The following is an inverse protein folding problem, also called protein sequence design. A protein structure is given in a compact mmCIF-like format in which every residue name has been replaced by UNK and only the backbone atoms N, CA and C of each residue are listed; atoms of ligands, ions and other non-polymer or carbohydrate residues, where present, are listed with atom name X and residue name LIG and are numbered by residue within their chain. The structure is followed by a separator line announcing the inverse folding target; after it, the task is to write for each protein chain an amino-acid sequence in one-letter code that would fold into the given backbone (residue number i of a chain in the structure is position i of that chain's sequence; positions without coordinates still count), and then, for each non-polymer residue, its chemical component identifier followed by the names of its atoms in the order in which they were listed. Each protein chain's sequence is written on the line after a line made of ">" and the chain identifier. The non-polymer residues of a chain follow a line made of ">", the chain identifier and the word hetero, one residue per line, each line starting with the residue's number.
data_IF_174097527575
#
_entry.id   IF_174097527575
#
_cell.length_a   1.000
_cell.length_b   1.000
_cell.length_c   1.000
_cell.angle_alpha   90.00
_cell.angle_beta   90.00
_cell.angle_gamma   90.00
#
_symmetry.space_group_name_H-M   'P 1'
#
loop_
_entity.id
_entity.type
_entity.pdbx_description
1 polymer ?
#
# COMPACT_ATOMS: atom_id res chain seq x y z
N UNK A 1 26.34 -14.07 -3.76
CA UNK A 1 24.96 -14.56 -4.82
C UNK A 1 23.89 -13.47 -4.88
N UNK A 2 24.05 -11.88 -3.96
CA UNK A 2 23.25 -11.02 -4.10
C UNK A 2 23.65 -10.66 -5.49
N UNK A 3 24.40 -10.48 -5.79
CA UNK A 3 25.33 -9.96 -6.92
C UNK A 3 24.78 -10.18 -8.10
N UNK A 4 24.39 -11.29 -8.20
CA UNK A 4 24.02 -11.76 -9.19
C UNK A 4 22.94 -12.10 -9.53
N UNK A 5 21.62 -12.18 -8.47
CA UNK A 5 20.40 -11.50 -7.91
C UNK A 5 20.05 -9.92 -8.84
N UNK A 6 21.46 -9.54 -8.58
CA UNK A 6 21.08 -7.76 -8.78
C UNK A 6 21.35 -7.41 -9.95
N UNK A 7 22.26 -8.46 -11.06
CA UNK A 7 22.66 -8.41 -12.16
C UNK A 7 21.37 -8.66 -12.95
N UNK A 8 20.74 -9.72 -12.57
CA UNK A 8 19.48 -10.74 -12.88
C UNK A 8 18.30 -9.58 -13.79
N UNK A 9 18.04 -8.61 -12.03
CA UNK A 9 17.14 -8.01 -11.83
C UNK A 9 17.24 -6.60 -12.69
N UNK A 10 18.74 -6.30 -12.69
CA UNK A 10 18.92 -5.25 -13.56
C UNK A 10 18.85 -5.44 -15.32
N UNK A 11 18.70 -6.73 -15.74
CA UNK A 11 19.01 -7.12 -17.12
C UNK A 11 17.69 -6.85 -17.50
N UNK A 12 16.30 -6.66 -16.70
CA UNK A 12 15.66 -6.48 -17.12
C UNK A 12 14.53 -4.97 -16.43
N UNK A 13 15.14 -4.29 -17.44
CA UNK A 13 14.65 -2.94 -16.50
C UNK A 13 12.70 -2.68 -16.59
N UNK A 14 12.22 -3.61 -17.44
CA UNK A 14 10.69 -2.93 -17.90
C UNK A 14 9.93 -4.38 -16.13
N UNK A 15 10.53 -4.99 -16.08
CA UNK A 15 10.18 -5.76 -14.86
C UNK A 15 10.25 -5.57 -13.83
N UNK A 16 11.35 -4.54 -13.61
CA UNK A 16 11.51 -3.46 -12.23
C UNK A 16 10.26 -2.23 -12.48
N UNK A 17 10.47 -1.73 -13.58
CA UNK A 17 9.34 -0.85 -13.77
C UNK A 17 7.89 -1.36 -13.49
N UNK A 18 7.29 -2.61 -13.75
CA UNK A 18 6.03 -2.68 -13.45
C UNK A 18 5.89 -3.28 -12.19
N UNK A 19 6.74 -3.34 -11.48
CA UNK A 19 6.54 -4.34 -10.43
C UNK A 19 6.85 -3.00 -9.74
N UNK A 20 7.55 -2.09 -9.82
CA UNK A 20 7.08 -0.64 -8.85
C UNK A 20 6.01 -0.07 -9.00
N UNK A 21 5.71 -0.13 -10.16
CA UNK A 21 4.40 0.60 -10.45
C UNK A 21 3.19 -0.19 -9.88
N UNK A 22 3.26 -1.45 -9.56
CA UNK A 22 2.36 -2.76 -9.11
C UNK A 22 2.09 -2.27 -7.24
N UNK A 23 3.14 -2.01 -7.06
CA UNK A 23 3.68 -1.87 -5.36
C UNK A 23 2.81 -0.56 -5.12
N UNK A 24 3.28 0.48 -6.42
CA UNK A 24 2.93 1.99 -5.95
C UNK A 24 1.08 1.95 -6.04
N UNK A 25 0.61 1.40 -7.22
CA UNK A 25 -0.53 1.33 -7.22
C UNK A 25 -1.16 -0.05 -5.85
N UNK A 26 -0.90 -0.86 -5.31
CA UNK A 26 -1.60 -1.45 -4.13
C UNK A 26 -1.09 -0.62 -3.22
N UNK A 27 -0.32 0.41 -2.87
CA UNK A 27 0.09 1.62 -1.63
C UNK A 27 -1.24 2.30 -1.83
N UNK A 28 -1.41 2.46 -2.93
CA UNK A 28 -2.54 3.99 -3.97
C UNK A 28 -3.49 3.50 -3.07
N UNK A 29 -4.10 2.00 -3.36
CA UNK A 29 -5.01 0.99 -3.17
C UNK A 29 -5.51 0.74 -1.65
N UNK A 30 -4.55 0.37 -1.12
CA UNK A 30 -4.62 0.54 0.76
C UNK A 30 -4.97 2.13 1.23
N UNK A 31 -4.12 3.18 0.57
CA UNK A 31 -4.51 4.30 0.97
C UNK A 31 -5.72 5.14 1.09
N UNK A 32 -6.62 4.60 -0.43
CA UNK A 32 -7.84 5.03 -0.37
C UNK A 32 -8.94 4.13 0.00
N UNK A 33 -8.85 3.17 0.32
CA UNK A 33 -9.36 2.39 1.47
C UNK A 33 -8.88 2.51 2.89
N UNK A 34 -8.42 2.42 3.28
CA UNK A 34 -7.94 3.18 4.99
C UNK A 34 -8.58 4.71 4.96
N UNK A 35 -9.21 5.54 3.85
CA UNK A 35 -9.44 6.94 3.84
C UNK A 35 -10.32 7.11 3.89
N UNK A 36 -11.26 6.00 2.97
CA UNK A 36 -12.34 5.66 2.83
C UNK A 36 -13.41 5.02 3.85
N UNK A 37 -12.59 3.78 4.74
CA UNK A 37 -13.24 3.42 6.07
C UNK A 37 -13.30 4.42 6.89
N UNK A 38 -11.75 5.42 7.16
CA UNK A 38 -11.74 6.30 8.17
C UNK A 38 -12.57 7.22 8.24
N UNK A 39 -13.17 7.60 7.16
CA UNK A 39 -14.45 8.56 7.19
C UNK A 39 -15.72 8.05 7.22
N UNK A 40 -16.02 6.34 7.51
CA UNK A 40 -17.11 5.41 7.38
C UNK A 40 -17.00 5.56 8.91
N UNK A 41 -16.19 5.18 9.50
CA UNK A 41 -15.77 5.14 11.37
C UNK A 41 -16.42 5.93 11.67
N UNK A 42 -15.47 7.42 11.27
CA UNK A 42 -15.86 8.62 12.05
C UNK A 42 -17.93 9.01 11.99
N UNK A 43 -18.20 8.68 10.57
CA UNK A 43 -19.66 8.96 10.98
C UNK A 43 -20.42 7.74 11.61
N UNK A 44 -20.28 6.34 11.81
CA UNK A 44 -20.93 5.81 12.55
C UNK A 44 -20.56 5.86 13.75
N UNK A 45 -19.49 6.12 14.61
CA UNK A 45 -18.89 6.44 15.68
C UNK A 45 -19.98 7.37 16.15
N UNK A 46 -19.78 8.46 15.17
CA UNK A 46 -20.55 9.46 15.74
C UNK A 46 -22.20 9.06 15.61
N UNK A 47 -22.88 8.21 14.80
CA UNK A 47 -24.22 7.97 15.10
C UNK A 47 -24.37 6.80 16.51
N UNK A 48 -23.21 6.21 17.18
CA UNK A 48 -23.46 5.36 17.45
C UNK A 48 -23.25 5.89 19.11
N UNK A 49 -22.55 6.94 19.05
CA UNK A 49 -22.43 7.89 20.25
C UNK A 49 -23.30 8.52 20.75
N UNK A 50 -23.96 9.23 19.90
CA UNK A 50 -25.57 10.06 20.00
C UNK A 50 -26.82 8.85 20.60
N UNK A 51 -26.48 7.76 20.67
CA UNK A 51 -27.46 6.82 20.67
C UNK A 51 -26.87 6.07 22.43
N UNK A 52 -25.79 5.79 22.53
CA UNK A 52 -25.26 5.52 23.81
C UNK A 52 -24.27 4.56 24.25
N UNK A 53 -24.82 4.14 22.20
CA UNK A 53 -23.88 2.44 21.95
C UNK A 53 -22.46 2.24 21.89
N UNK A 54 -21.62 1.81 22.27
CA UNK A 54 -20.40 1.61 21.49
C UNK A 54 -20.33 1.43 19.95
N UNK A 55 -19.08 2.00 19.48
CA UNK A 55 -19.58 1.71 17.79
C UNK A 55 -19.22 0.33 17.55
N UNK A 56 -19.71 -0.04 16.13
CA UNK A 56 -19.41 -1.09 15.53
C UNK A 56 -18.17 -1.54 15.14
N UNK A 57 -17.05 -2.54 15.05
CA UNK A 57 -15.92 -2.68 14.34
C UNK A 57 -16.02 -2.98 12.78
N UNK A 58 -16.24 -1.80 12.20
CA UNK A 58 -16.58 -1.89 10.54
C UNK A 58 -15.20 -3.29 9.69
N UNK A 59 -14.54 -3.28 10.37
CA UNK A 59 -13.73 -4.14 9.93
C UNK A 59 -13.53 -5.78 9.79
N UNK A 60 -14.26 -6.16 11.17
CA UNK A 60 -14.71 -7.03 11.70
C UNK A 60 -16.22 -8.17 10.86
N UNK A 61 -16.71 -7.36 9.47
CA UNK A 61 -17.15 -8.08 8.69
C UNK A 61 -16.17 -8.24 7.22
N UNK A 62 -15.23 -8.12 7.52
CA UNK A 62 -14.43 -8.01 5.90
C UNK A 62 -13.50 -9.50 6.35
N UNK A 63 -13.71 -9.98 5.22
CA UNK A 63 -12.11 -10.91 4.78
C UNK A 63 -10.95 -11.08 5.34
N UNK A 64 -10.16 -12.01 6.57
CA UNK A 64 -9.01 -11.30 6.62
C UNK A 64 -8.05 -10.92 6.13
N UNK A 65 -7.89 -11.72 4.81
CA UNK A 65 -7.21 -10.70 3.76
C UNK A 65 -7.47 -9.66 3.47
N UNK A 66 -8.61 -9.15 3.51
CA UNK A 66 -8.81 -7.63 2.94
C UNK A 66 -8.42 -7.06 4.21
N UNK A 67 -8.61 -7.29 5.09
CA UNK A 67 -8.29 -6.39 6.63
C UNK A 67 -7.03 -5.89 6.66
N UNK A 68 -5.85 -6.96 5.92
CA UNK A 68 -4.62 -6.47 5.58
C UNK A 68 -4.14 -5.31 5.07
N UNK A 69 -5.24 -5.22 4.02
CA UNK A 69 -5.32 -4.13 2.73
C UNK A 69 -5.66 -2.53 3.49
N UNK A 70 -6.37 -2.56 4.21
CA UNK A 70 -6.92 -1.74 5.10
C UNK A 70 -6.07 -0.74 6.61
N UNK A 71 -5.33 0.21 6.09
CA UNK A 71 -4.64 1.08 7.15
C UNK A 71 -5.76 1.33 8.30
N UNK A 72 -5.83 0.61 9.63
CA UNK A 72 -6.70 1.06 10.61
C UNK A 72 -6.02 1.98 11.99
N UNK A 73 -4.43 1.33 11.56
CA UNK A 73 -3.75 1.74 12.44
C UNK A 73 -2.63 2.69 12.32
N UNK A 74 -1.86 3.61 13.43
CA UNK A 74 -0.68 4.52 12.83
C UNK A 74 0.60 2.99 12.26
N UNK A 75 0.53 1.96 12.66
CA UNK A 75 1.48 1.27 11.59
C UNK A 75 1.00 0.77 10.71
N UNK A 76 -0.13 0.80 10.06
CA UNK A 76 -0.96 0.14 9.10
C UNK A 76 -0.53 1.30 7.89
N UNK A 77 -0.80 2.96 8.28
CA UNK A 77 -0.52 3.73 7.90
C UNK A 77 1.03 3.80 7.06
N UNK A 78 2.28 3.77 8.42
CA UNK A 78 3.25 3.69 8.25
C UNK A 78 3.86 2.40 7.30
N UNK A 79 3.19 1.42 7.14
CA UNK A 79 3.11 0.19 6.30
C UNK A 79 2.97 1.00 4.47
N UNK A 80 2.19 1.67 4.29
CA UNK A 80 1.64 1.75 3.56
C UNK A 80 2.49 2.97 2.54
N UNK A 81 3.06 4.01 3.34
CA UNK A 81 3.94 4.51 3.19
C UNK A 81 5.30 4.23 2.76
N UNK A 82 5.68 2.59 3.45
CA UNK A 82 7.03 2.25 3.24
C UNK A 82 6.79 1.51 1.56
N UNK A 83 5.89 0.99 1.67
CA UNK A 83 5.23 0.30 -0.16
C UNK A 83 5.04 1.55 -1.03
N UNK A 84 4.27 2.57 -0.92
CA UNK A 84 4.40 3.73 -1.80
C UNK A 84 5.91 4.25 -2.18
N UNK A 85 6.74 4.22 -0.81
CA UNK A 85 7.97 4.87 -1.60
C UNK A 85 8.84 3.83 -2.10
N UNK A 86 8.69 2.78 -1.58
CA UNK A 86 9.82 1.33 -2.32
C UNK A 86 9.47 1.04 -3.56
N UNK A 87 8.15 1.62 -4.17
CA UNK A 87 7.08 1.45 -5.16
C UNK A 87 8.16 2.38 -6.37
N UNK A 88 8.19 3.98 -5.69
CA UNK A 88 8.88 4.87 -6.50
C UNK A 88 10.43 4.37 -6.81
N UNK A 89 11.12 4.35 -5.70
CA UNK A 89 12.26 3.67 -6.03
C UNK A 89 12.23 2.80 -6.65
N UNK A 90 11.79 1.49 -6.93
CA UNK A 90 12.08 0.48 -8.00
C UNK A 90 11.98 0.91 -9.53
N UNK A 91 10.54 1.99 -9.59
CA UNK A 91 10.44 2.50 -10.69
C UNK A 91 11.89 3.37 -11.21
N UNK A 92 12.11 4.35 -10.21
CA UNK A 92 13.09 4.67 -10.68
C UNK A 92 14.79 4.37 -10.67
N UNK A 93 14.85 3.35 -10.03
CA UNK A 93 16.41 2.00 -10.68
C UNK A 93 16.19 1.42 -11.47
N UNK A 94 14.70 1.12 -11.80
CA UNK A 94 14.31 0.80 -13.37
C UNK A 94 14.51 1.76 -14.49
N UNK A 95 13.97 3.12 -14.21
CA UNK A 95 14.23 3.81 -15.47
C UNK A 95 15.78 4.68 -15.72
N UNK A 96 16.64 4.76 -14.42
CA UNK A 96 18.10 4.74 -14.46
C UNK A 96 18.91 3.01 -15.32
N UNK A 97 18.50 2.02 -14.87
CA UNK A 97 19.14 0.56 -15.75
C UNK A 97 18.81 1.16 -16.93
N UNK A 98 17.45 1.57 -17.46
CA UNK A 98 17.21 1.40 -19.08
C UNK A 98 18.18 2.56 -19.79
N UNK A 99 18.68 3.78 -18.83
CA UNK A 99 18.93 4.90 -19.46
C UNK A 99 20.26 4.45 -19.65
N UNK A 100 21.22 3.91 -18.76
CA UNK A 100 22.34 3.11 -18.89
C UNK A 100 22.86 1.97 -19.55
N UNK A 101 22.00 1.55 -20.15
CA UNK A 101 21.63 0.49 -21.37
C UNK A 101 21.29 0.65 -22.66
N UNK A 102 21.16 1.75 -22.93
CA UNK A 102 21.34 2.53 -24.17
C UNK A 102 22.57 3.17 -24.84
#
# INVERSE_FOLDING_TARGET
>A
MYEKLLGALLTHPGALIAAGRGLFALGGLMALLGFRFSRLGTRVTRVFERHGVEPPDLTSGLPWWLRLLIPETTSGWIFVVIVLTTGICLVQVGKWARKFRA
#
